data_IF_566841953025
#
_entry.id   IF_566841953025
#
_cell.length_a   1.000
_cell.length_b   1.000
_cell.length_c   1.000
_cell.angle_alpha   90.00
_cell.angle_beta   90.00
_cell.angle_gamma   90.00
#
_symmetry.space_group_name_H-M   'P 1'
#
loop_
_entity.id
_entity.type
_entity.pdbx_description
1 polymer ?
#
# COMPACT_ATOMS: atom_id res chain seq x y z
N UNK A 1 49.23 -13.96 23.24
CA UNK A 1 48.27 -13.36 23.52
C UNK A 1 47.82 -13.42 25.05
N UNK A 2 47.98 -12.08 25.39
CA UNK A 2 47.29 -12.61 26.88
C UNK A 2 46.23 -12.36 27.04
N UNK A 3 44.96 -13.05 28.20
CA UNK A 3 43.50 -12.96 28.13
C UNK A 3 42.98 -11.39 27.98
N UNK A 4 43.61 -10.26 28.37
CA UNK A 4 43.06 -8.91 28.05
C UNK A 4 43.02 -8.50 26.32
N UNK A 5 44.36 -9.00 26.02
CA UNK A 5 44.60 -8.77 24.15
C UNK A 5 43.03 -9.57 23.31
N UNK A 6 43.21 -10.67 23.84
CA UNK A 6 41.64 -11.55 23.23
C UNK A 6 40.87 -10.88 23.80
N UNK A 7 40.22 -10.70 24.77
CA UNK A 7 39.11 -10.05 24.52
C UNK A 7 38.68 -8.74 24.13
N UNK A 8 39.64 -7.78 23.86
CA UNK A 8 39.98 -6.25 23.10
C UNK A 8 39.58 -6.53 21.54
N UNK A 9 40.42 -7.95 20.87
CA UNK A 9 39.84 -8.33 19.31
C UNK A 9 38.72 -8.66 19.34
N UNK A 10 38.17 -9.46 20.33
CA UNK A 10 36.57 -10.14 20.51
C UNK A 10 35.76 -8.68 20.47
N UNK A 11 35.93 -7.82 21.26
CA UNK A 11 34.83 -6.57 20.90
C UNK A 11 35.10 -5.92 19.59
N UNK A 12 36.27 -5.57 19.40
CA UNK A 12 36.23 -4.77 18.05
C UNK A 12 35.57 -6.09 17.12
N UNK A 13 35.72 -7.28 16.76
CA UNK A 13 34.89 -7.86 16.18
C UNK A 13 33.65 -7.87 15.83
N UNK A 14 33.29 -8.18 17.36
CA UNK A 14 31.85 -7.69 17.62
C UNK A 14 31.05 -6.70 17.02
N UNK A 15 32.29 -5.35 17.07
CA UNK A 15 31.68 -3.91 16.68
C UNK A 15 31.27 -3.96 15.84
N UNK A 16 32.86 -4.21 14.75
CA UNK A 16 32.89 -4.64 13.50
C UNK A 16 31.45 -4.71 12.65
N UNK A 17 31.45 -6.19 13.17
CA UNK A 17 30.21 -6.66 12.50
C UNK A 17 28.97 -6.25 13.01
N UNK A 18 28.77 -5.41 13.80
CA UNK A 18 27.39 -4.78 14.46
C UNK A 18 27.29 -3.65 13.42
N UNK A 19 28.58 -2.91 13.29
CA UNK A 19 28.58 -1.78 12.26
C UNK A 19 28.07 -2.13 11.03
N UNK A 20 28.62 -2.81 10.65
CA UNK A 20 28.29 -3.59 9.20
C UNK A 20 27.13 -3.68 8.81
N UNK A 21 26.53 -4.64 9.80
CA UNK A 21 25.47 -4.95 9.82
C UNK A 21 24.44 -4.40 9.96
N UNK A 22 24.31 -2.77 10.76
CA UNK A 22 23.39 -1.65 10.76
C UNK A 22 23.66 -1.05 9.79
N UNK A 23 24.63 -1.00 8.71
CA UNK A 23 25.03 -0.21 7.74
C UNK A 23 24.11 -0.82 6.77
N UNK A 24 24.26 -2.27 6.42
CA UNK A 24 23.69 -3.03 5.12
C UNK A 24 22.53 -2.94 5.47
N UNK A 25 21.36 -2.96 7.04
CA UNK A 25 20.19 -3.24 7.23
C UNK A 25 19.84 -1.84 6.48
N UNK A 26 20.08 -0.90 7.08
CA UNK A 26 19.81 0.61 6.81
C UNK A 26 19.58 1.30 5.34
N UNK A 27 21.11 0.70 4.41
CA UNK A 27 20.95 0.56 2.90
C UNK A 27 19.97 -0.09 2.11
N UNK A 28 19.80 -1.39 2.71
CA UNK A 28 18.37 -2.09 1.99
C UNK A 28 16.94 -1.62 2.62
N UNK A 29 16.47 -0.76 3.95
CA UNK A 29 16.18 -0.42 4.03
C UNK A 29 15.24 0.90 3.39
N UNK A 30 16.33 1.47 3.32
CA UNK A 30 16.18 2.57 2.12
C UNK A 30 16.06 1.95 0.98
N UNK A 31 16.18 1.33 0.17
CA UNK A 31 16.39 0.42 -1.27
C UNK A 31 14.84 -0.11 -1.47
N UNK A 32 14.33 -0.61 0.01
CA UNK A 32 13.18 -1.54 0.01
C UNK A 32 12.27 -0.18 -0.85
N UNK A 33 12.62 1.13 0.27
CA UNK A 33 11.48 1.96 0.44
C UNK A 33 11.48 2.62 -0.89
N UNK A 34 12.33 2.65 -1.32
CA UNK A 34 12.16 3.67 -3.20
C UNK A 34 11.33 2.46 -3.75
N UNK A 35 11.97 1.60 -3.92
CA UNK A 35 11.49 0.33 -5.35
C UNK A 35 9.98 0.12 -4.71
N UNK A 36 9.52 0.20 -3.63
CA UNK A 36 7.62 0.33 -3.30
C UNK A 36 6.79 1.26 -3.66
N UNK A 37 8.03 2.48 -3.14
CA UNK A 37 7.32 3.57 -3.68
C UNK A 37 6.91 4.08 -5.23
N UNK A 38 8.35 3.78 -5.86
CA UNK A 38 7.72 3.35 -7.49
C UNK A 38 7.04 2.53 -7.91
N UNK A 39 6.90 1.26 -7.73
CA UNK A 39 6.01 -0.10 -7.74
C UNK A 39 4.34 0.36 -7.57
N UNK A 40 4.51 1.59 -6.35
CA UNK A 40 3.10 1.20 -6.03
C UNK A 40 2.66 2.22 -7.01
N UNK A 41 3.24 3.14 -7.84
CA UNK A 41 2.91 4.10 -8.78
C UNK A 41 1.62 3.24 -9.81
N UNK A 42 2.33 1.85 -9.83
CA UNK A 42 1.26 1.10 -11.48
C UNK A 42 0.94 0.12 -10.86
N UNK A 43 1.20 -0.94 -9.63
CA UNK A 43 0.76 -2.37 -9.08
C UNK A 43 0.15 -2.12 -7.30
N UNK A 44 -1.19 -2.13 -7.34
CA UNK A 44 -1.97 -2.11 -5.89
C UNK A 44 -1.53 -3.64 -4.95
N UNK A 45 -1.22 -4.23 -6.06
CA UNK A 45 -0.88 -5.98 -5.73
C UNK A 45 -0.22 -6.68 -6.47
N UNK A 46 0.98 -6.42 -6.55
CA UNK A 46 2.19 -6.65 -7.47
C UNK A 46 2.09 -8.59 -7.05
N UNK A 47 2.37 -8.77 -8.24
CA UNK A 47 3.17 -10.40 -8.01
C UNK A 47 4.67 -10.48 -7.50
N UNK A 48 4.72 -11.52 -7.35
CA UNK A 48 6.45 -11.71 -6.99
C UNK A 48 7.59 -11.45 -8.45
N UNK A 49 7.02 -11.28 -9.28
CA UNK A 49 7.99 -11.35 -10.63
C UNK A 49 7.59 -10.13 -11.08
N UNK A 50 6.34 -8.90 -10.57
CA UNK A 50 6.56 -7.71 -10.53
C UNK A 50 7.50 -7.10 -9.24
N UNK A 51 7.55 -7.47 -8.20
CA UNK A 51 8.73 -7.21 -7.04
C UNK A 51 9.88 -7.52 -7.18
N UNK A 52 10.29 -8.60 -8.17
CA UNK A 52 11.70 -9.11 -8.05
C UNK A 52 12.04 -8.04 -9.54
N UNK A 53 11.30 -7.89 -10.23
CA UNK A 53 11.67 -7.30 -11.53
C UNK A 53 11.86 -6.00 -11.24
N UNK A 54 10.70 -4.91 -10.67
CA UNK A 54 11.29 -3.21 -9.41
C UNK A 54 12.69 -3.60 -9.03
N UNK A 55 12.86 -4.43 -8.45
CA UNK A 55 13.88 -4.80 -7.63
C UNK A 55 15.25 -4.38 -8.57
N UNK A 56 14.94 -5.49 -9.62
CA UNK A 56 16.31 -5.56 -10.64
C UNK A 56 16.25 -4.08 -11.61
N UNK A 57 15.09 -3.80 -11.71
CA UNK A 57 15.46 -2.26 -12.43
C UNK A 57 15.84 -1.08 -11.72
N UNK A 58 15.30 -1.15 -10.31
CA UNK A 58 16.01 -0.30 -9.91
C UNK A 58 17.45 -0.19 -9.67
N UNK A 59 17.82 -1.20 -9.26
CA UNK A 59 19.49 -1.64 -8.60
C UNK A 59 20.25 -1.55 -10.05
N UNK A 60 19.90 -1.74 -11.12
CA UNK A 60 20.61 -1.69 -12.48
C UNK A 60 20.99 -0.17 -12.84
N UNK A 61 19.60 0.70 -12.49
CA UNK A 61 19.34 1.66 -12.54
C UNK A 61 20.57 3.02 -11.61
N UNK A 62 20.60 2.33 -10.24
CA UNK A 62 20.30 2.99 -8.89
C UNK A 62 21.78 2.81 -8.67
N UNK A 63 22.23 1.73 -8.69
CA UNK A 63 23.73 0.94 -7.92
C UNK A 63 24.11 -0.20 -8.93
N UNK A 64 24.53 0.54 -10.46
CA UNK A 64 25.03 -0.57 -11.18
C UNK A 64 26.25 -1.07 -11.00
N UNK A 65 27.04 -0.32 -10.49
CA UNK A 65 28.45 -1.11 -10.47
C UNK A 65 28.53 -2.29 -9.00
N UNK A 66 27.50 -2.25 -7.81
CA UNK A 66 26.72 -3.42 -7.51
C UNK A 66 25.83 -4.45 -8.48
N UNK A 67 25.19 -4.21 -8.98
CA UNK A 67 24.38 -4.96 -9.56
C UNK A 67 25.05 -5.85 -10.81
N UNK A 68 25.68 -5.31 -11.51
CA UNK A 68 27.00 -6.25 -12.50
C UNK A 68 28.43 -6.87 -11.50
N UNK A 69 28.26 -6.11 -10.19
CA UNK A 69 29.35 -7.44 -10.13
C UNK A 69 28.58 -8.74 -9.54
N UNK A 70 27.09 -8.92 -9.90
CA UNK A 70 26.91 -10.14 -9.23
C UNK A 70 26.05 -11.08 -10.61
N UNK A 71 26.28 -12.35 -10.56
CA UNK A 71 26.08 -13.43 -11.46
C UNK A 71 24.33 -13.45 -11.13
N UNK A 72 23.62 -13.62 -12.47
CA UNK A 72 21.99 -14.21 -11.81
C UNK A 72 21.97 -15.36 -10.25
N UNK A 73 22.50 -16.28 -10.37
CA UNK A 73 22.61 -17.00 -9.15
C UNK A 73 22.73 -16.20 -7.91
N UNK A 74 23.79 -15.12 -7.83
CA UNK A 74 23.63 -14.72 -6.57
C UNK A 74 22.97 -13.32 -6.68
N UNK A 75 22.64 -12.97 -7.72
CA UNK A 75 21.43 -11.93 -7.64
C UNK A 75 20.21 -12.52 -6.94
N UNK A 76 19.18 -13.66 -7.56
CA UNK A 76 18.51 -14.72 -7.26
C UNK A 76 18.60 -15.13 -5.24
N UNK A 77 19.47 -15.27 -4.59
CA UNK A 77 20.05 -15.68 -3.49
C UNK A 77 19.94 -14.26 -2.58
N UNK A 78 20.37 -12.89 -3.35
CA UNK A 78 20.71 -11.60 -2.45
C UNK A 78 19.02 -11.40 -2.69
N UNK A 79 18.14 -11.11 -3.16
CA UNK A 79 16.85 -10.72 -3.53
C UNK A 79 15.82 -11.11 -2.38
N UNK A 80 15.98 -12.91 -2.59
CA UNK A 80 15.22 -14.10 -1.74
C UNK A 80 15.34 -13.78 -0.48
N UNK A 81 16.85 -13.45 -0.24
CA UNK A 81 17.47 -13.12 1.51
C UNK A 81 17.10 -11.80 2.00
N UNK A 82 17.31 -10.94 1.15
CA UNK A 82 17.50 -9.36 1.63
C UNK A 82 16.25 -8.68 1.17
N UNK A 83 15.58 -8.86 0.43
CA UNK A 83 14.63 -7.97 -0.44
C UNK A 83 13.33 -8.47 -0.48
N UNK A 84 13.22 -9.76 -0.54
CA UNK A 84 11.76 -10.37 -0.73
C UNK A 84 10.70 -9.44 -0.03
N UNK A 85 10.64 -9.98 1.36
CA UNK A 85 9.97 -9.95 2.33
C UNK A 85 9.54 -8.61 2.97
N UNK A 86 11.23 -8.15 3.30
CA UNK A 86 10.83 -6.83 3.45
C UNK A 86 10.48 -5.45 2.26
N UNK A 87 10.50 -5.50 0.64
CA UNK A 87 9.52 -5.35 -0.08
C UNK A 87 8.21 -5.58 0.02
N UNK A 88 8.16 -6.42 -0.20
CA UNK A 88 6.46 -6.88 0.37
C UNK A 88 5.82 -6.26 1.04
N UNK A 89 6.47 -5.96 2.87
CA UNK A 89 5.72 -6.05 3.66
C UNK A 89 5.41 -4.36 3.42
N UNK A 90 6.84 -4.10 3.07
CA UNK A 90 6.81 -2.35 2.89
C UNK A 90 5.52 -1.59 1.49
N UNK A 91 5.37 -2.50 0.68
CA UNK A 91 4.57 -2.67 -0.33
C UNK A 91 2.80 -2.60 0.04
N UNK A 92 2.78 -3.65 1.39
CA UNK A 92 1.44 -3.81 1.75
C UNK A 92 1.06 -2.59 3.00
N UNK A 93 2.08 -1.77 3.68
CA UNK A 93 2.09 -1.08 4.24
C UNK A 93 1.96 0.54 3.68
N UNK A 94 1.96 0.64 2.01
CA UNK A 94 1.62 1.74 1.09
C UNK A 94 0.42 1.80 0.62
N UNK A 95 -0.36 0.61 0.89
CA UNK A 95 -1.52 0.06 0.67
C UNK A 95 -2.44 0.46 1.49
N UNK A 96 -2.13 -0.59 2.86
CA UNK A 96 -2.90 -0.04 3.76
C UNK A 96 -3.03 1.42 4.25
N UNK A 97 -1.85 2.40 4.08
CA UNK A 97 -1.78 3.83 4.42
C UNK A 97 -2.73 3.87 3.57
N UNK A 98 -2.79 3.63 1.99
CA UNK A 98 -3.88 4.58 1.15
C UNK A 98 -5.46 4.03 1.67
N UNK A 99 -5.56 2.64 1.66
CA UNK A 99 -7.02 2.61 2.37
C UNK A 99 -7.53 3.35 3.76
N UNK A 100 -6.49 3.57 4.83
CA UNK A 100 -6.82 4.39 5.38
C UNK A 100 -7.47 5.78 5.17
N UNK A 101 -6.69 6.54 4.16
CA UNK A 101 -6.28 7.93 4.14
C UNK A 101 -8.07 8.39 2.90
N UNK A 102 -8.10 6.60 2.09
CA UNK A 102 -9.46 6.77 1.82
C UNK A 102 -10.46 6.75 2.35
N UNK A 103 -10.55 6.47 3.25
CA UNK A 103 -11.98 6.00 4.26
C UNK A 103 -12.16 7.06 5.11
N UNK A 104 -10.59 7.92 5.37
CA UNK A 104 -11.00 8.92 5.97
C UNK A 104 -11.32 10.38 5.10
N UNK A 105 -10.65 9.74 4.21
CA UNK A 105 -12.02 11.40 3.19
C UNK A 105 -13.45 11.02 2.84
N UNK A 106 -13.47 9.45 3.16
CA UNK A 106 -14.92 9.12 2.48
C UNK A 106 -15.96 9.80 3.95
N UNK A 107 -15.69 9.26 4.91
CA UNK A 107 -16.20 9.58 6.04
C UNK A 107 -16.24 11.55 6.09
N UNK A 108 -15.23 12.31 5.69
CA UNK A 108 -14.94 13.40 5.81
C UNK A 108 -16.23 14.00 4.63
N UNK A 109 -15.97 13.21 3.63
CA UNK A 109 -16.70 13.79 2.84
C UNK A 109 -18.57 13.62 2.81
N UNK A 110 -18.79 12.67 3.35
CA UNK A 110 -20.01 12.45 3.09
C UNK A 110 -20.80 13.37 4.62
N UNK A 111 -19.82 13.41 5.60
CA UNK A 111 -19.94 14.06 7.22
C UNK A 111 -20.82 12.82 7.80
N UNK A 112 -20.76 13.36 9.28
CA UNK A 112 -21.51 12.37 10.52
C UNK A 112 -23.38 12.31 10.05
N UNK A 113 -23.73 13.05 8.98
CA UNK A 113 -25.42 13.61 8.94
C UNK A 113 -25.79 12.29 7.99
N UNK A 114 -24.38 11.81 7.52
CA UNK A 114 -24.92 10.97 6.03
C UNK A 114 -24.43 9.79 6.22
N UNK A 115 -23.33 9.96 6.77
CA UNK A 115 -22.48 8.01 6.93
C UNK A 115 -22.38 8.40 8.56
N UNK A 116 -22.96 7.27 9.55
CA UNK A 116 -22.82 7.35 10.81
C UNK A 116 -21.43 6.65 10.98
N UNK A 117 -20.34 6.98 12.14
CA UNK A 117 -19.42 6.11 12.18
C UNK A 117 -19.41 4.38 12.80
N UNK A 118 -18.51 3.91 12.08
CA UNK A 118 -18.74 2.28 13.45
C UNK A 118 -17.29 2.02 13.95
N UNK A 119 -17.85 1.69 15.25
CA UNK A 119 -16.51 1.10 15.96
C UNK A 119 -15.77 0.53 15.91
N UNK A 120 -14.65 0.09 16.22
CA UNK A 120 -13.35 -0.30 15.68
C UNK A 120 -13.58 -1.80 16.31
N UNK A 121 -14.51 -2.10 17.54
CA UNK A 121 -14.40 -3.18 17.95
C UNK A 121 -16.26 -3.63 17.93
N UNK A 122 -17.05 -2.98 16.93
CA UNK A 122 -18.24 -3.45 16.24
C UNK A 122 -17.80 -4.98 15.99
N UNK A 123 -19.24 -5.80 16.45
CA UNK A 123 -19.28 -7.07 15.69
C UNK A 123 -20.03 -7.49 14.69
N UNK A 124 -19.92 -8.68 14.14
CA UNK A 124 -19.81 -8.88 12.32
C UNK A 124 -21.05 -8.42 12.16
N UNK A 125 -22.28 -8.93 13.07
CA UNK A 125 -23.43 -8.37 13.05
C UNK A 125 -23.98 -6.97 13.07
N UNK A 126 -23.09 -6.28 13.96
CA UNK A 126 -23.27 -4.84 13.78
C UNK A 126 -22.72 -3.84 12.65
N UNK A 127 -21.90 -4.82 11.82
CA UNK A 127 -20.64 -4.08 10.96
C UNK A 127 -21.85 -4.36 9.68
N UNK A 128 -22.91 -5.74 9.93
CA UNK A 128 -23.54 -6.32 8.61
C UNK A 128 -25.03 -5.38 8.80
N UNK A 129 -25.33 -5.00 9.64
CA UNK A 129 -26.67 -3.86 10.22
C UNK A 129 -26.22 -2.90 9.39
N UNK A 130 -25.16 -2.11 9.99
CA UNK A 130 -24.30 -0.92 9.11
C UNK A 130 -24.61 -0.58 8.07
N UNK A 131 -24.14 -1.73 7.21
CA UNK A 131 -23.96 -1.32 5.31
C UNK A 131 -25.09 -1.73 5.17
N UNK A 132 -25.89 -2.65 5.83
CA UNK A 132 -27.42 -2.94 4.96
C UNK A 132 -28.60 -1.55 5.63
N UNK A 133 -27.47 -0.18 6.19
CA UNK A 133 -28.53 0.56 6.47
C UNK A 133 -29.22 1.96 5.45
N UNK A 134 -30.47 2.25 5.02
CA UNK A 134 -30.74 2.95 4.33
C UNK A 134 -29.40 4.04 4.09
N UNK A 135 -28.83 4.81 5.16
CA UNK A 135 -27.92 5.83 4.37
C UNK A 135 -26.86 5.13 4.22
N UNK A 136 -26.60 4.18 3.84
CA UNK A 136 -25.02 3.42 3.41
C UNK A 136 -25.48 3.30 2.10
N UNK A 137 -26.58 3.03 1.59
CA UNK A 137 -27.48 2.57 0.39
C UNK A 137 -27.32 4.08 -0.52
N UNK A 138 -28.16 4.54 0.42
CA UNK A 138 -27.72 6.24 -0.33
C UNK A 138 -26.77 6.93 -0.83
N UNK A 139 -25.61 7.02 0.26
CA UNK A 139 -24.18 7.02 0.20
C UNK A 139 -23.58 6.52 -1.12
N UNK A 140 -23.77 5.22 -0.99
CA UNK A 140 -23.10 4.04 -2.41
C UNK A 140 -23.84 4.84 -3.96
N UNK A 141 -25.38 5.10 -3.52
CA UNK A 141 -25.84 5.38 -4.72
C UNK A 141 -25.57 7.14 -5.24
N UNK A 142 -24.71 7.75 -4.54
CA UNK A 142 -24.98 9.09 -4.72
C UNK A 142 -23.43 9.13 -5.13
N UNK A 143 -22.28 8.08 -5.16
CA UNK A 143 -20.69 8.37 -5.33
C UNK A 143 -20.59 9.07 -6.71
N UNK A 144 -21.21 8.73 -7.65
CA UNK A 144 -21.02 9.78 -8.52
C UNK A 144 -22.10 10.41 -9.50
N UNK A 145 -22.64 10.79 -8.54
CA UNK A 145 -24.23 11.64 -8.79
C UNK A 145 -23.94 13.48 -8.61
N UNK A 146 -23.51 14.16 -9.52
CA UNK A 146 -22.96 15.39 -9.36
C UNK A 146 -23.73 16.17 -8.49
N UNK A 147 -23.24 17.22 -7.56
CA UNK A 147 -23.61 17.47 -6.26
C UNK A 147 -23.64 18.61 -6.59
N UNK A 148 -23.24 19.66 -7.90
CA UNK A 148 -23.15 20.74 -7.98
C UNK A 148 -23.78 20.72 -9.26
N UNK A 149 -23.96 21.98 -10.49
CA UNK A 149 -23.99 22.24 -11.48
C UNK A 149 -22.96 21.79 -12.14
N UNK A 150 -21.61 21.63 -11.78
CA UNK A 150 -20.31 21.33 -12.22
C UNK A 150 -20.95 19.75 -12.43
N UNK A 151 -20.67 18.93 -13.41
CA UNK A 151 -21.25 17.52 -13.95
C UNK A 151 -19.80 16.49 -12.93
N UNK A 152 -18.78 17.28 -13.03
CA UNK A 152 -17.14 16.63 -12.48
C UNK A 152 -16.81 16.81 -10.82
N UNK A 153 -17.91 17.92 -10.29
CA UNK A 153 -18.07 17.76 -8.88
C UNK A 153 -18.71 16.59 -7.97
N UNK A 154 -18.68 15.73 -7.57
CA UNK A 154 -18.97 14.52 -7.19
C UNK A 154 -18.46 14.06 -5.58
N UNK A 155 -19.27 12.92 -5.43
CA UNK A 155 -18.76 12.71 -4.02
C UNK A 155 -17.44 12.36 -4.01
N UNK A 156 -17.08 11.06 -4.70
CA UNK A 156 -15.84 10.76 -5.27
C UNK A 156 -14.68 11.33 -6.09
N UNK A 157 -15.17 13.04 -6.89
CA UNK A 157 -13.85 13.38 -7.21
C UNK A 157 -13.83 14.42 -5.96
N UNK A 158 -14.56 14.93 -5.28
CA UNK A 158 -13.84 14.97 -3.70
C UNK A 158 -13.66 14.57 -2.57
N UNK A 159 -13.64 13.17 -2.59
CA UNK A 159 -12.85 12.13 -2.26
C UNK A 159 -11.14 11.89 -3.04
N UNK A 160 -11.05 12.01 -4.00
CA UNK A 160 -10.05 12.19 -4.43
C UNK A 160 -9.45 12.73 -4.21
N UNK A 161 -9.49 14.17 -4.28
CA UNK A 161 -9.07 15.82 -4.36
C UNK A 161 -8.93 15.75 -2.53
N UNK A 162 -9.75 15.11 -1.98
CA UNK A 162 -8.67 15.07 0.01
C UNK A 162 -7.59 14.12 -0.06
N UNK A 163 -7.77 12.93 -1.10
CA UNK A 163 -6.86 11.81 -1.04
C UNK A 163 -5.42 12.34 -1.57
N UNK A 164 -5.52 12.87 -2.40
CA UNK A 164 -4.54 14.03 -3.18
C UNK A 164 -5.12 15.10 -3.75
N UNK A 165 -4.91 16.69 -2.62
CA UNK A 165 -5.01 17.85 -3.04
C UNK A 165 -4.51 18.60 -4.02
N UNK A 166 -2.71 17.95 -4.30
CA UNK A 166 -1.84 18.72 -4.46
C UNK A 166 -1.74 17.87 -6.09
N UNK A 167 -1.88 16.85 -6.44
CA UNK A 167 -1.67 15.88 -7.90
C UNK A 167 -2.59 15.07 -7.86
N UNK A 168 -2.58 14.94 -9.35
CA UNK A 168 -3.54 13.51 -9.37
C UNK A 168 -3.10 12.22 -9.29
N UNK A 169 -3.61 11.43 -8.94
CA UNK A 169 -3.21 9.97 -8.71
C UNK A 169 -3.43 9.41 -10.12
N UNK A 170 -2.32 8.51 -10.22
CA UNK A 170 -2.09 7.50 -11.22
C UNK A 170 -3.63 6.80 -11.46
N UNK A 171 -3.92 5.97 -12.80
CA UNK A 171 -5.51 5.60 -12.87
C UNK A 171 -5.62 4.11 -12.34
N UNK A 172 -4.40 3.26 -11.72
CA UNK A 172 -4.64 2.11 -10.82
C UNK A 172 -5.03 2.77 -9.51
N UNK A 173 -4.71 3.90 -8.69
CA UNK A 173 -4.58 4.42 -7.78
C UNK A 173 -5.97 5.01 -7.40
N UNK A 174 -6.92 5.98 -8.61
CA UNK A 174 -8.30 6.45 -8.48
C UNK A 174 -8.77 4.98 -8.45
N UNK A 175 -8.84 4.10 -9.47
CA UNK A 175 -9.66 2.56 -9.26
C UNK A 175 -9.59 2.01 -8.21
N UNK A 176 -8.59 2.11 -7.65
CA UNK A 176 -8.22 1.50 -6.01
C UNK A 176 -8.86 2.44 -4.83
N UNK A 177 -8.91 3.40 -5.23
CA UNK A 177 -9.81 4.04 -4.64
C UNK A 177 -11.38 4.24 -4.48
N UNK A 178 -11.95 4.14 -5.77
CA UNK A 178 -13.42 3.75 -6.03
C UNK A 178 -13.52 2.64 -5.50
N UNK A 179 -12.83 1.64 -5.91
CA UNK A 179 -12.81 -0.11 -5.59
C UNK A 179 -13.25 0.05 -3.88
N UNK A 180 -12.18 0.62 -3.07
CA UNK A 180 -12.70 0.75 -1.67
C UNK A 180 -13.76 1.76 -0.90
N UNK A 181 -14.08 2.70 -2.14
CA UNK A 181 -15.28 3.29 -1.44
C UNK A 181 -16.77 2.13 -1.56
N UNK A 182 -16.73 1.62 -2.87
CA UNK A 182 -17.71 0.78 -3.19
C UNK A 182 -17.62 -0.22 -2.52
N UNK A 183 -16.46 -0.81 -2.12
CA UNK A 183 -16.36 -1.94 -0.80
C UNK A 183 -17.16 -1.87 0.46
N UNK A 184 -16.73 -0.53 1.27
CA UNK A 184 -16.84 0.01 2.38
C UNK A 184 -18.65 0.44 2.06
N UNK A 185 -19.26 1.06 1.13
CA UNK A 185 -20.56 1.37 1.13
C UNK A 185 -21.47 0.56 0.28
N UNK A 186 -21.40 -0.76 -0.02
CA UNK A 186 -22.12 -2.29 -0.22
C UNK A 186 -22.10 -3.32 0.74
N UNK A 187 -23.03 -3.13 0.87
CA UNK A 187 -23.80 -4.60 2.27
C UNK A 187 -23.37 -5.90 1.25
N UNK A 188 -23.18 -6.12 -0.04
CA UNK A 188 -22.66 -7.26 -0.56
C UNK A 188 -21.52 -7.91 0.41
N UNK A 189 -20.66 -7.06 1.08
CA UNK A 189 -19.57 -7.31 1.68
C UNK A 189 -19.55 -7.21 3.22
N UNK A 190 -19.86 -8.78 3.62
CA UNK A 190 -20.19 -8.40 5.04
C UNK A 190 -19.17 -7.73 6.42
N UNK A 191 -17.29 -8.08 5.44
CA UNK A 191 -16.55 -7.29 6.97
C UNK A 191 -16.39 -6.55 5.84
N UNK A 192 -15.87 -5.00 7.37
CA UNK A 192 -14.70 -4.33 6.78
C UNK A 192 -13.95 -4.71 6.31
N UNK A 193 -13.03 -5.59 6.65
CA UNK A 193 -11.98 -5.66 6.27
C UNK A 193 -12.01 -6.56 4.67
N UNK A 194 -10.94 -5.98 3.71
CA UNK A 194 -11.11 -5.76 2.43
C UNK A 194 -9.69 -6.82 1.74
N UNK A 195 -10.91 -8.06 1.61
CA UNK A 195 -9.54 -9.31 1.27
C UNK A 195 -9.10 -8.88 0.08
N UNK A 196 -7.65 -9.15 -0.14
CA UNK A 196 -7.11 -9.05 -1.61
C UNK A 196 -8.29 -9.13 -3.10
N UNK A 197 -9.22 -10.44 -2.53
CA UNK A 197 -9.36 -11.25 -3.79
C UNK A 197 -10.59 -9.82 -4.15
N UNK A 198 -11.34 -9.57 -3.08
CA UNK A 198 -12.75 -9.10 -3.54
C UNK A 198 -11.93 -7.07 -3.86
N UNK A 199 -11.13 -6.84 -3.65
CA UNK A 199 -9.90 -5.83 -4.55
C UNK A 199 -10.13 -6.13 -5.42
N UNK A 200 -9.47 -7.27 -6.16
CA UNK A 200 -8.43 -7.41 -7.18
C UNK A 200 -9.76 -7.66 -8.18
N UNK A 201 -10.86 -8.34 -7.84
CA UNK A 201 -11.94 -8.61 -8.74
C UNK A 201 -12.95 -7.01 -8.89
N UNK A 202 -12.97 -6.39 -8.02
CA UNK A 202 -13.33 -4.52 -8.20
C UNK A 202 -12.42 -4.28 -9.19
N UNK A 203 -11.11 -3.85 -9.03
CA UNK A 203 -10.54 -3.44 -9.52
C UNK A 203 -10.76 -3.69 -11.33
N UNK A 204 -10.56 -5.00 -11.44
CA UNK A 204 -10.80 -5.69 -12.89
C UNK A 204 -11.95 -5.21 -13.76
N UNK A 205 -13.12 -5.09 -12.77
CA UNK A 205 -14.41 -4.68 -13.31
C UNK A 205 -14.59 -2.64 -13.22
N UNK A 206 -13.71 -2.01 -12.45
CA UNK A 206 -13.89 -0.54 -12.84
C UNK A 206 -12.40 -0.41 -13.75
N UNK A 207 -11.29 -0.87 -13.78
CA UNK A 207 -10.14 -1.06 -15.29
C UNK A 207 -10.80 -1.71 -16.45
N UNK A 208 -12.56 -0.97 -16.93
CA UNK A 208 -12.88 -1.32 -18.02
C UNK A 208 -11.98 -0.54 -19.36
N UNK A 209 -11.13 -0.83 -20.22
CA UNK A 209 -10.41 -0.35 -21.28
C UNK A 209 -10.73 0.68 -21.82
N UNK A 210 -9.26 1.90 -21.62
CA UNK A 210 -9.34 2.31 -22.74
C UNK A 210 -9.46 1.93 -23.91
#
# INVERSE_FOLDING_TARGET
MNRIERHLSEMDDRFSESFDLAHKTNFINQLVKEIAKKLFEYAIYPSDDDLRGAAKDYLAENHTEFYNSMTDKKWNTYYKKNIAQPLLKQHHSLRSALTTCVKDAMFSVFGESQLDSINTNATLADVSEWKASAKMKACYQKLFIPISSDPNDSYMSRILSKVWPDKLPTNIKMTYTIAVCQIMLNDYYENLTMSEDIVKDRLRRNLICD
#
